data_IF_005469597177
#
_entry.id   IF_005469597177
#
_cell.length_a   1.000
_cell.length_b   1.000
_cell.length_c   1.000
_cell.angle_alpha   90.00
_cell.angle_beta   90.00
_cell.angle_gamma   90.00
#
_symmetry.space_group_name_H-M   'P 1'
#
loop_
_entity.id
_entity.type
_entity.pdbx_description
1 polymer ?
#
# COMPACT_ATOMS: atom_id res chain seq x y z
N UNK A 1 58.54 -36.44 38.33
CA UNK A 1 58.25 -38.09 38.04
C UNK A 1 57.51 -37.83 37.52
N UNK A 2 56.92 -38.83 36.60
CA UNK A 2 56.12 -39.49 35.70
C UNK A 2 54.65 -39.54 35.35
N UNK A 3 54.42 -39.43 34.45
CA UNK A 3 53.36 -40.22 33.34
C UNK A 3 52.53 -40.46 32.76
N UNK A 4 51.74 -40.28 31.87
CA UNK A 4 52.32 -40.70 30.50
C UNK A 4 51.13 -40.24 29.41
N UNK A 5 51.19 -40.38 28.42
CA UNK A 5 50.30 -40.87 27.30
C UNK A 5 49.15 -40.62 26.88
N UNK A 6 48.30 -39.39 26.33
CA UNK A 6 48.10 -40.56 24.80
C UNK A 6 47.54 -39.74 23.91
N UNK A 7 48.47 -40.03 22.51
CA UNK A 7 47.83 -39.80 20.88
C UNK A 7 46.13 -39.93 21.30
N UNK A 8 44.93 -39.12 21.09
CA UNK A 8 43.85 -39.49 20.44
C UNK A 8 43.59 -38.90 18.93
N UNK A 9 43.87 -39.12 18.06
CA UNK A 9 43.44 -38.81 16.41
C UNK A 9 41.66 -39.17 16.75
N UNK A 10 41.10 -38.16 16.10
CA UNK A 10 39.55 -38.24 16.12
C UNK A 10 39.53 -37.73 14.85
N UNK A 11 39.39 -38.32 13.99
CA UNK A 11 38.34 -38.26 12.51
C UNK A 11 37.39 -38.01 12.15
N UNK A 12 36.86 -36.65 12.11
CA UNK A 12 35.47 -36.35 12.23
C UNK A 12 35.40 -35.83 10.85
N UNK A 13 35.16 -36.43 9.89
CA UNK A 13 34.21 -36.65 8.75
C UNK A 13 32.76 -36.04 9.27
N UNK A 14 31.74 -35.48 8.36
CA UNK A 14 30.41 -35.48 8.04
C UNK A 14 29.88 -34.20 9.13
N UNK A 15 29.85 -32.94 8.55
CA UNK A 15 28.36 -32.26 8.25
C UNK A 15 28.31 -30.56 7.77
N UNK A 16 28.70 -31.15 6.40
CA UNK A 16 28.48 -29.74 5.78
C UNK A 16 27.19 -29.45 6.03
N UNK A 17 26.57 -28.10 6.36
CA UNK A 17 25.43 -27.90 7.22
C UNK A 17 25.18 -26.86 5.99
N UNK A 18 24.60 -27.73 4.61
CA UNK A 18 24.00 -27.44 3.67
C UNK A 18 22.40 -26.48 4.51
N UNK A 19 22.78 -25.25 5.15
CA UNK A 19 21.56 -23.98 5.64
C UNK A 19 20.62 -24.45 3.76
N UNK A 20 19.43 -25.15 4.49
CA UNK A 20 18.07 -24.93 3.64
C UNK A 20 18.01 -23.57 3.73
N UNK A 21 17.85 -22.63 2.76
CA UNK A 21 17.99 -21.48 2.53
C UNK A 21 15.90 -21.61 2.46
N UNK A 22 15.81 -20.52 3.44
CA UNK A 22 13.95 -20.95 3.83
C UNK A 22 13.34 -20.65 2.28
N UNK A 23 12.55 -21.25 1.65
CA UNK A 23 11.98 -21.59 0.51
C UNK A 23 10.32 -20.66 0.68
N UNK A 24 10.86 -19.25 0.04
CA UNK A 24 10.23 -18.09 0.14
C UNK A 24 9.16 -19.19 -0.30
N UNK A 25 7.94 -19.19 0.73
CA UNK A 25 6.88 -19.69 -0.21
C UNK A 25 6.24 -18.37 -1.01
N UNK A 26 5.98 -18.51 -2.28
CA UNK A 26 5.65 -17.69 -3.50
C UNK A 26 4.38 -18.29 -3.34
N UNK A 27 3.37 -17.23 -1.63
CA UNK A 27 2.06 -17.29 -1.97
C UNK A 27 1.84 -16.35 -3.46
N UNK A 28 1.00 -17.45 -3.95
CA UNK A 28 0.55 -16.89 -5.29
C UNK A 28 -0.47 -15.60 -4.91
N UNK A 29 -0.31 -14.62 -5.19
CA UNK A 29 -0.76 -13.16 -4.81
C UNK A 29 -2.17 -13.63 -6.02
N UNK A 30 -3.03 -14.23 -5.18
CA UNK A 30 -4.67 -13.89 -5.33
C UNK A 30 -4.93 -13.25 -6.08
N UNK A 31 -5.88 -13.65 -7.28
CA UNK A 31 -6.23 -13.04 -8.22
C UNK A 31 -6.89 -11.79 -7.85
N UNK A 32 -5.66 -10.53 -8.36
CA UNK A 32 -6.13 -9.11 -8.21
C UNK A 32 -7.11 -8.80 -8.95
N UNK A 33 -8.54 -8.81 -9.06
CA UNK A 33 -9.39 -8.29 -9.88
C UNK A 33 -8.82 -7.21 -10.82
N UNK A 34 -8.91 -7.97 -11.75
CA UNK A 34 -8.44 -7.10 -12.97
C UNK A 34 -8.69 -5.62 -12.66
N UNK A 35 -7.77 -4.78 -12.57
CA UNK A 35 -7.91 -2.90 -12.51
C UNK A 35 -8.94 -2.55 -13.66
N UNK A 36 -10.00 -2.44 -13.27
CA UNK A 36 -11.00 -1.35 -14.09
C UNK A 36 -10.07 -0.53 -14.60
N UNK A 37 -10.35 -0.31 -15.99
CA UNK A 37 -9.70 0.98 -16.37
C UNK A 37 -10.93 1.55 -16.57
N UNK A 38 -12.02 1.50 -16.20
CA UNK A 38 -12.96 2.73 -15.80
C UNK A 38 -12.61 4.07 -15.45
N UNK A 39 -12.74 5.18 -16.07
CA UNK A 39 -12.50 6.32 -15.55
C UNK A 39 -13.86 7.11 -14.94
N UNK A 40 -14.04 7.30 -13.82
CA UNK A 40 -15.15 8.47 -13.38
C UNK A 40 -14.52 9.86 -13.81
N UNK A 41 -15.70 10.48 -14.19
CA UNK A 41 -15.53 12.05 -13.65
C UNK A 41 -16.04 12.42 -12.28
N UNK A 42 -14.93 12.98 -11.84
CA UNK A 42 -15.34 13.53 -10.18
C UNK A 42 -15.59 15.19 -10.20
N UNK A 43 -16.17 15.57 -9.58
CA UNK A 43 -16.51 16.84 -9.20
C UNK A 43 -16.19 17.24 -7.69
N UNK A 44 -15.03 18.52 -7.38
CA UNK A 44 -15.35 18.63 -6.44
C UNK A 44 -15.47 20.06 -6.43
N UNK A 45 -16.18 20.73 -5.48
CA UNK A 45 -16.56 22.09 -5.05
C UNK A 45 -15.71 22.78 -3.68
N UNK A 46 -15.68 23.78 -3.63
CA UNK A 46 -15.08 24.48 -2.00
C UNK A 46 -15.97 24.80 -1.78
N UNK A 47 -17.10 24.52 -0.50
CA UNK A 47 -17.58 25.38 0.18
C UNK A 47 -17.03 26.69 1.05
N UNK A 48 -17.70 27.90 0.27
CA UNK A 48 -17.13 28.86 0.64
C UNK A 48 -16.79 29.61 -0.23
N UNK A 49 -15.72 29.59 -1.63
CA UNK A 49 -15.56 30.26 -2.37
C UNK A 49 -16.03 30.09 -3.83
N UNK A 50 -16.70 28.67 -4.15
CA UNK A 50 -17.24 28.46 -5.07
C UNK A 50 -16.11 27.67 -6.32
N UNK A 51 -14.93 27.58 -6.11
CA UNK A 51 -14.02 27.05 -6.71
C UNK A 51 -14.51 25.60 -6.86
N UNK A 52 -14.98 25.13 -8.67
CA UNK A 52 -15.15 23.78 -8.82
C UNK A 52 -13.93 23.22 -9.91
N UNK A 53 -13.46 22.11 -9.88
CA UNK A 53 -12.51 21.60 -10.98
C UNK A 53 -12.68 20.42 -10.77
N UNK A 54 -12.95 19.38 -12.25
CA UNK A 54 -13.71 18.37 -12.70
C UNK A 54 -12.72 17.64 -12.68
N UNK A 55 -12.33 16.17 -12.73
CA UNK A 55 -10.94 15.22 -12.46
C UNK A 55 -11.78 13.86 -13.22
N UNK A 56 -11.02 13.80 -14.21
CA UNK A 56 -11.32 12.13 -14.66
C UNK A 56 -10.32 11.58 -13.89
N UNK A 57 -10.68 10.41 -13.36
CA UNK A 57 -9.92 9.31 -12.13
C UNK A 57 -10.79 8.03 -12.25
N UNK A 58 -9.48 6.95 -12.09
CA UNK A 58 -9.71 5.41 -12.52
C UNK A 58 -10.61 5.31 -10.48
N UNK A 59 -11.81 4.34 -11.13
CA UNK A 59 -12.45 3.80 -9.95
C UNK A 59 -11.80 3.12 -8.80
N UNK A 60 -10.86 2.58 -9.03
CA UNK A 60 -10.57 1.54 -8.13
C UNK A 60 -8.81 1.89 -7.15
N UNK A 61 -8.72 3.31 -7.98
CA UNK A 61 -7.99 3.95 -7.08
C UNK A 61 -8.05 4.93 -6.23
N UNK A 62 -7.00 5.27 -5.00
CA UNK A 62 -7.37 5.78 -4.15
C UNK A 62 -7.67 7.36 -3.81
N UNK A 63 -8.27 8.05 -3.61
CA UNK A 63 -9.02 9.38 -3.84
C UNK A 63 -7.85 10.69 -2.98
N UNK A 64 -6.52 10.30 -2.84
CA UNK A 64 -5.74 11.02 -1.57
C UNK A 64 -4.94 11.71 -3.13
N UNK A 65 -4.61 11.55 -4.33
CA UNK A 65 -4.04 12.15 -5.19
C UNK A 65 -5.39 13.41 -5.89
N UNK A 66 -6.82 13.07 -6.59
CA UNK A 66 -7.56 13.59 -6.62
C UNK A 66 -7.47 15.23 -5.58
N UNK A 67 -7.75 14.28 -4.26
CA UNK A 67 -8.08 15.10 -3.02
C UNK A 67 -6.57 16.09 -2.99
N UNK A 68 -5.90 16.38 -3.17
CA UNK A 68 -4.54 16.81 -2.80
C UNK A 68 -4.26 17.99 -3.88
N UNK A 69 -5.03 17.34 -5.49
CA UNK A 69 -4.91 18.16 -6.43
C UNK A 69 -5.79 19.40 -6.21
N UNK A 70 -7.08 19.34 -6.11
CA UNK A 70 -7.96 20.00 -5.58
C UNK A 70 -7.54 21.15 -4.61
N UNK A 71 -7.02 20.10 -3.41
CA UNK A 71 -6.76 20.97 -2.26
C UNK A 71 -5.32 22.21 -2.47
N UNK A 72 -4.64 21.64 -3.40
CA UNK A 72 -3.73 22.43 -4.30
C UNK A 72 -4.13 23.94 -5.38
N UNK A 73 -5.04 23.13 -5.82
CA UNK A 73 -5.95 24.01 -6.85
C UNK A 73 -6.58 25.18 -5.97
N UNK A 74 -7.18 25.12 -5.04
CA UNK A 74 -7.78 26.28 -4.13
C UNK A 74 -6.74 26.78 -2.92
N UNK A 75 -5.36 26.58 -3.63
CA UNK A 75 -4.43 27.15 -2.44
C UNK A 75 -4.33 26.56 -1.13
N UNK A 76 -4.52 25.65 -0.52
CA UNK A 76 -4.68 25.03 0.67
C UNK A 76 -3.89 23.55 0.51
N UNK A 77 -3.37 23.20 1.89
CA UNK A 77 -3.03 22.45 2.08
C UNK A 77 -4.37 20.82 2.15
N UNK A 78 -4.14 19.83 1.68
CA UNK A 78 -4.84 19.03 1.75
C UNK A 78 -5.27 18.58 3.24
N UNK A 79 -4.39 18.24 3.89
CA UNK A 79 -4.32 18.36 5.43
C UNK A 79 -5.78 19.23 6.15
N UNK A 80 -5.21 20.38 5.57
CA UNK A 80 -6.64 21.66 6.27
C UNK A 80 -8.27 21.42 5.41
N UNK A 81 -7.80 20.17 4.19
CA UNK A 81 -9.64 20.32 4.09
C UNK A 81 -9.77 19.21 4.27
N UNK A 82 -11.19 19.10 4.62
CA UNK A 82 -12.45 17.95 4.85
C UNK A 82 -13.29 17.61 3.51
N UNK A 83 -12.73 16.12 2.98
CA UNK A 83 -13.61 15.79 2.05
C UNK A 83 -15.07 15.25 1.92
N UNK A 84 -16.17 15.56 1.49
CA UNK A 84 -17.28 14.96 2.07
C UNK A 84 -18.13 14.22 0.88
N UNK A 85 -18.54 13.30 0.67
CA UNK A 85 -19.25 13.01 -0.48
C UNK A 85 -20.66 12.00 0.32
N UNK A 86 -21.37 12.35 -0.58
CA UNK A 86 -22.76 11.81 -0.19
C UNK A 86 -23.20 11.78 1.84
N UNK A 87 -22.99 13.17 2.41
CA UNK A 87 -23.14 13.29 4.17
C UNK A 87 -21.58 12.52 4.69
N UNK A 88 -20.70 11.81 3.89
CA UNK A 88 -19.17 11.09 4.65
C UNK A 88 -18.62 11.20 4.27
N UNK A 89 -17.52 11.44 5.54
CA UNK A 89 -16.38 12.08 5.34
C UNK A 89 -15.62 11.17 4.16
N UNK A 90 -14.83 11.52 3.20
CA UNK A 90 -13.87 10.62 2.60
C UNK A 90 -11.98 10.75 3.09
N UNK A 91 -11.82 9.48 2.91
CA UNK A 91 -10.38 9.12 3.61
C UNK A 91 -9.67 9.45 2.30
N UNK A 92 -8.85 9.50 2.01
CA UNK A 92 -7.54 9.50 0.95
C UNK A 92 -7.00 8.00 0.44
N UNK A 93 -7.10 7.14 1.44
CA UNK A 93 -6.50 5.82 1.03
C UNK A 93 -7.66 4.71 0.30
N UNK A 94 -9.12 5.48 0.52
CA UNK A 94 -10.10 4.57 0.28
C UNK A 94 -11.11 5.24 -1.80
N UNK A 95 -10.92 4.34 -2.38
CA UNK A 95 -11.14 4.54 -3.42
C UNK A 95 -12.91 5.08 -3.68
N UNK A 96 -13.20 5.80 -4.87
CA UNK A 96 -14.55 6.20 -4.80
C UNK A 96 -15.71 4.95 -4.90
N UNK A 97 -15.37 3.93 -5.49
CA UNK A 97 -16.49 2.76 -5.43
C UNK A 97 -16.47 2.34 -4.21
N UNK A 98 -16.11 2.13 -2.93
CA UNK A 98 -15.97 2.21 -1.43
C UNK A 98 -16.94 2.95 -0.88
N UNK A 99 -16.67 4.52 -1.39
CA UNK A 99 -17.41 5.23 -0.60
C UNK A 99 -18.94 5.21 -1.32
N UNK A 100 -19.18 4.70 -2.76
CA UNK A 100 -20.69 5.08 -3.17
C UNK A 100 -20.99 3.65 -2.48
N UNK A 101 -20.89 3.14 -1.80
CA UNK A 101 -21.65 2.03 -1.24
C UNK A 101 -21.85 1.83 0.06
N UNK A 102 -22.10 3.36 0.83
CA UNK A 102 -22.70 2.89 1.94
C UNK A 102 -23.79 4.03 2.16
#
# INVERSE_FOLDING_TARGET
MSSRDSSNTISGDAADDARAEPEVLMLDDNERPPATTEKLNLRFEEIGSGKSLDIFYKRDRPMGKPMAHFANYIGRNVKQCRFIFDGVRMDALRSPNEASSL
#
